data_IF_400094007520
#
_entry.id   IF_400094007520
#
_cell.length_a   1.000
_cell.length_b   1.000
_cell.length_c   1.000
_cell.angle_alpha   90.00
_cell.angle_beta   90.00
_cell.angle_gamma   90.00
#
_symmetry.space_group_name_H-M   'P 1'
#
loop_
_entity.id
_entity.type
_entity.pdbx_description
1 polymer ?
#
# COMPACT_ATOMS: atom_id res chain seq x y z
N UNK A 1 -22.04 -15.51 -31.93
CA UNK A 1 -20.93 -14.46 -31.12
C UNK A 1 -19.87 -14.29 -31.46
N UNK A 2 -19.64 -13.55 -32.34
CA UNK A 2 -18.11 -13.33 -32.19
C UNK A 2 -17.75 -12.21 -31.38
N UNK A 3 -16.65 -12.73 -30.59
CA UNK A 3 -16.07 -11.89 -29.35
C UNK A 3 -15.51 -10.93 -29.80
N UNK A 4 -15.97 -9.21 -30.09
CA UNK A 4 -14.79 -8.21 -29.35
C UNK A 4 -13.99 -8.46 -29.02
N UNK A 5 -12.48 -8.57 -29.34
CA UNK A 5 -11.64 -8.44 -28.35
C UNK A 5 -12.07 -6.73 -27.24
N UNK A 6 -11.64 -6.90 -26.34
CA UNK A 6 -11.56 -5.82 -25.15
C UNK A 6 -10.47 -4.76 -25.59
N UNK A 7 -10.43 -3.92 -25.78
CA UNK A 7 -9.34 -2.90 -26.45
C UNK A 7 -8.58 -2.49 -25.00
N UNK A 8 -9.75 -2.51 -24.02
CA UNK A 8 -8.72 -2.12 -22.75
C UNK A 8 -9.59 -3.11 -21.88
N UNK A 9 -8.89 -3.91 -20.85
CA UNK A 9 -9.03 -4.15 -19.80
C UNK A 9 -8.13 -3.98 -18.42
N UNK A 10 -9.22 -3.26 -17.07
CA UNK A 10 -8.79 -2.94 -16.18
C UNK A 10 -8.83 -3.36 -14.88
N UNK A 11 -8.09 -3.51 -14.47
CA UNK A 11 -7.81 -4.07 -13.00
C UNK A 11 -7.99 -3.30 -12.18
N UNK A 12 -9.11 -3.37 -10.94
CA UNK A 12 -9.27 -2.36 -9.42
C UNK A 12 -9.30 -3.42 -8.54
N UNK A 13 -8.40 -2.84 -7.81
CA UNK A 13 -8.45 -3.62 -6.38
C UNK A 13 -9.20 -2.82 -5.34
N UNK A 14 -10.23 -3.26 -4.24
CA UNK A 14 -9.99 -2.67 -2.90
C UNK A 14 -9.89 -3.57 -1.91
N UNK A 15 -8.48 -3.24 -1.33
CA UNK A 15 -8.66 -4.29 -0.09
C UNK A 15 -9.01 -3.03 1.44
N UNK A 16 -10.46 -3.95 2.00
CA UNK A 16 -11.06 -3.28 2.85
C UNK A 16 -9.92 -3.85 4.16
N UNK A 17 -10.05 -2.76 5.00
CA UNK A 17 -9.52 -2.34 6.41
C UNK A 17 -7.64 -2.01 6.34
N UNK A 18 -6.96 -1.54 5.52
CA UNK A 18 -6.15 -1.60 5.87
C UNK A 18 -5.12 -0.76 6.88
N UNK A 19 -6.01 0.44 7.45
CA UNK A 19 -5.82 1.19 8.09
C UNK A 19 -5.88 1.78 9.71
N UNK A 20 -7.05 0.83 9.67
CA UNK A 20 -8.09 1.71 11.34
C UNK A 20 -8.32 0.50 12.00
N UNK A 21 -7.97 -0.53 12.03
CA UNK A 21 -7.79 -1.71 12.86
C UNK A 21 -9.61 -2.15 11.91
N UNK A 22 -10.09 -4.05 12.46
CA UNK A 22 -11.06 -4.17 12.05
C UNK A 22 -11.93 -2.83 12.48
N UNK A 23 -12.93 -2.50 11.66
CA UNK A 23 -14.15 -1.41 11.86
C UNK A 23 -15.24 -2.46 11.80
N UNK A 24 -15.70 -3.19 11.74
CA UNK A 24 -16.34 -4.03 11.97
C UNK A 24 -16.10 -5.41 12.58
N UNK A 25 -16.74 -5.85 13.63
CA UNK A 25 -16.53 -6.97 13.99
C UNK A 25 -16.89 -7.87 12.94
N UNK A 26 -15.32 -8.85 12.62
CA UNK A 26 -15.53 -10.36 11.95
C UNK A 26 -16.62 -11.00 12.86
N UNK A 27 -17.61 -11.22 12.13
CA UNK A 27 -18.60 -11.81 12.20
C UNK A 27 -18.13 -13.59 12.09
N UNK A 28 -18.77 -14.27 12.51
CA UNK A 28 -18.51 -15.81 12.40
C UNK A 28 -17.89 -16.32 10.95
N UNK A 29 -18.79 -15.37 9.54
CA UNK A 29 -18.51 -15.77 8.87
C UNK A 29 -18.36 -14.55 7.71
N UNK A 30 -17.43 -13.36 7.94
CA UNK A 30 -17.92 -12.50 7.08
C UNK A 30 -18.03 -12.57 5.47
N UNK A 31 -18.61 -11.83 4.81
CA UNK A 31 -18.17 -11.75 3.70
C UNK A 31 -16.35 -10.92 3.25
N UNK A 32 -15.56 -11.92 2.45
CA UNK A 32 -14.38 -11.41 2.58
C UNK A 32 -13.87 -11.36 1.18
N UNK A 33 -15.02 -11.53 0.19
CA UNK A 33 -14.95 -11.05 -1.36
C UNK A 33 -16.07 -10.71 -2.31
N UNK A 34 -15.79 -9.63 -2.94
CA UNK A 34 -16.70 -9.34 -3.82
C UNK A 34 -16.72 -8.82 -5.73
N UNK A 35 -16.74 -8.99 -5.97
CA UNK A 35 -16.12 -8.80 -7.67
C UNK A 35 -17.53 -8.03 -8.83
N UNK A 36 -16.95 -7.32 -9.06
CA UNK A 36 -17.77 -6.17 -10.68
C UNK A 36 -17.06 -6.31 -11.53
N UNK A 37 -18.43 -6.61 -12.38
CA UNK A 37 -17.67 -6.17 -13.98
C UNK A 37 -18.34 -4.90 -14.35
N UNK A 38 -17.25 -3.80 -14.92
CA UNK A 38 -17.71 -2.60 -15.62
C UNK A 38 -17.83 -2.45 -17.18
N UNK A 39 -18.31 -2.69 -17.89
CA UNK A 39 -18.26 -2.89 -19.22
C UNK A 39 -18.25 -1.00 -19.89
N UNK A 40 -17.26 -0.91 -20.66
CA UNK A 40 -17.24 0.85 -20.71
C UNK A 40 -17.14 0.84 -22.29
N UNK A 41 -16.75 1.92 -22.93
CA UNK A 41 -16.52 1.69 -24.35
C UNK A 41 -15.14 1.17 -24.57
N UNK A 42 -15.04 0.55 -24.89
CA UNK A 42 -14.08 -0.34 -25.97
C UNK A 42 -13.63 -1.41 -24.58
N UNK A 43 -13.95 -1.45 -23.74
CA UNK A 43 -13.09 -2.35 -22.84
C UNK A 43 -14.16 -2.35 -21.06
N UNK A 44 -13.27 -3.24 -20.52
CA UNK A 44 -13.82 -3.92 -19.27
C UNK A 44 -12.74 -3.44 -18.17
N UNK A 45 -13.91 -3.21 -16.85
CA UNK A 45 -13.09 -2.82 -15.59
C UNK A 45 -13.48 -3.69 -14.80
N UNK A 46 -11.77 -4.97 -14.32
CA UNK A 46 -12.86 -5.49 -13.33
C UNK A 46 -12.85 -4.67 -11.66
N UNK A 47 -13.54 -5.34 -11.31
CA UNK A 47 -13.13 -4.26 -9.65
C UNK A 47 -13.04 -5.85 -8.72
N UNK A 48 -12.20 -6.20 -7.84
CA UNK A 48 -11.74 -6.83 -6.96
C UNK A 48 -11.79 -6.52 -5.46
N UNK A 49 -12.75 -6.77 -4.67
CA UNK A 49 -12.93 -6.59 -2.97
C UNK A 49 -12.62 -7.50 -2.58
N UNK A 50 -11.45 -7.73 -1.71
CA UNK A 50 -11.30 -8.91 -1.13
C UNK A 50 -10.68 -7.96 0.22
N UNK A 51 -10.85 -8.83 1.70
CA UNK A 51 -10.88 -8.26 2.72
C UNK A 51 -9.76 -8.33 3.30
N UNK A 52 -8.66 -7.52 3.34
CA UNK A 52 -7.16 -7.64 4.22
C UNK A 52 -7.08 -8.55 4.80
N UNK A 53 -7.98 -8.64 6.40
CA UNK A 53 -7.74 -9.79 6.97
C UNK A 53 -7.32 -11.44 6.67
N UNK A 54 -7.89 -11.46 5.25
CA UNK A 54 -7.50 -12.58 4.43
C UNK A 54 -6.09 -12.60 3.45
N UNK A 55 -6.23 -11.57 3.21
CA UNK A 55 -5.33 -11.36 1.81
C UNK A 55 -3.96 -9.91 2.00
N UNK A 56 -3.38 -10.18 1.21
CA UNK A 56 -2.50 -8.72 1.40
C UNK A 56 -2.27 -8.60 -0.49
N UNK A 57 -1.84 -7.31 -0.88
CA UNK A 57 -1.23 -7.03 -2.44
C UNK A 57 -0.64 -8.23 -3.36
N UNK A 58 0.54 -8.97 -2.20
CA UNK A 58 1.20 -9.87 -3.09
C UNK A 58 0.37 -11.01 -3.18
N UNK A 59 -0.53 -11.52 -1.81
CA UNK A 59 -1.39 -12.56 -2.27
C UNK A 59 -2.49 -12.65 -3.10
N UNK A 60 -2.94 -11.25 -2.99
CA UNK A 60 -3.89 -10.95 -4.59
C UNK A 60 -3.59 -11.12 -5.62
N UNK A 61 -2.08 -11.04 -6.05
CA UNK A 61 -1.46 -11.35 -6.98
C UNK A 61 -1.70 -12.93 -7.20
N UNK A 62 -1.11 -13.73 -6.25
CA UNK A 62 -1.69 -15.31 -6.22
C UNK A 62 -3.31 -15.94 -6.84
N UNK A 63 -4.16 -14.83 -6.30
CA UNK A 63 -5.52 -15.40 -5.97
C UNK A 63 -5.48 -15.00 -7.46
N UNK A 64 -5.04 -13.66 -8.31
CA UNK A 64 -5.39 -13.29 -9.73
C UNK A 64 -5.06 -14.23 -10.78
N UNK A 65 -4.34 -14.46 -10.61
CA UNK A 65 -3.29 -15.57 -11.36
C UNK A 65 -4.14 -16.83 -11.32
N UNK A 66 -4.42 -17.36 -10.15
CA UNK A 66 -5.14 -18.69 -10.12
C UNK A 66 -6.41 -18.45 -10.53
N UNK A 67 -6.83 -17.15 -10.47
CA UNK A 67 -7.97 -16.82 -10.91
C UNK A 67 -8.43 -16.57 -12.85
N UNK A 68 -7.21 -16.17 -12.99
CA UNK A 68 -6.98 -15.73 -14.89
C UNK A 68 -6.85 -17.48 -15.26
N UNK A 69 -5.78 -18.32 -14.64
CA UNK A 69 -5.62 -19.71 -15.24
C UNK A 69 -6.83 -20.50 -15.39
N UNK A 70 -8.04 -20.16 -14.40
CA UNK A 70 -9.21 -21.01 -14.23
C UNK A 70 -9.79 -20.13 -15.25
N UNK A 71 -10.45 -18.81 -15.39
CA UNK A 71 -11.13 -19.04 -16.66
C UNK A 71 -10.48 -18.58 -18.08
N UNK A 72 -9.30 -18.80 -18.52
CA UNK A 72 -8.66 -19.28 -19.79
C UNK A 72 -8.68 -20.62 -19.73
N UNK A 73 -8.48 -21.49 -18.88
CA UNK A 73 -8.85 -22.80 -18.76
C UNK A 73 -10.38 -23.39 -19.52
N UNK A 74 -10.99 -22.68 -19.12
CA UNK A 74 -12.53 -22.58 -19.66
C UNK A 74 -12.86 -22.33 -20.76
N UNK A 75 -11.99 -20.68 -20.94
CA UNK A 75 -12.52 -20.52 -22.41
C UNK A 75 -11.93 -20.90 -23.69
N UNK A 76 -10.35 -21.68 -23.38
CA UNK A 76 -9.86 -22.12 -24.49
C UNK A 76 -10.33 -23.80 -24.08
N UNK A 77 -10.51 -24.25 -23.16
CA UNK A 77 -10.93 -25.71 -23.34
C UNK A 77 -9.54 -26.45 -22.67
N UNK A 78 -8.99 -25.90 -22.21
CA UNK A 78 -7.34 -26.66 -22.06
C UNK A 78 -7.50 -27.44 -20.61
N UNK A 79 -6.32 -27.78 -19.77
CA UNK A 79 -6.19 -28.48 -18.57
C UNK A 79 -6.40 -27.63 -17.62
N UNK A 80 -7.44 -27.48 -16.61
CA UNK A 80 -7.51 -26.70 -15.55
C UNK A 80 -6.09 -26.38 -14.63
N UNK A 81 -5.51 -25.27 -14.29
CA UNK A 81 -4.62 -25.13 -13.16
C UNK A 81 -3.97 -25.83 -12.14
N UNK A 82 -2.98 -26.13 -11.42
CA UNK A 82 -2.56 -26.79 -10.69
C UNK A 82 -3.13 -26.21 -9.38
N UNK A 83 -4.18 -26.80 -8.11
CA UNK A 83 -4.28 -25.87 -7.25
C UNK A 83 -3.25 -26.62 -5.90
N UNK A 84 -2.61 -25.92 -5.70
CA UNK A 84 -1.47 -26.24 -4.72
C UNK A 84 -1.74 -25.59 -3.01
N UNK A 85 -2.44 -26.85 -2.66
CA UNK A 85 -2.86 -26.25 -1.15
C UNK A 85 -2.07 -25.69 -0.27
N UNK A 86 -0.79 -25.71 -0.21
CA UNK A 86 0.43 -24.67 0.24
C UNK A 86 0.43 -23.26 0.14
N UNK A 87 -0.39 -22.94 -1.03
CA UNK A 87 -0.09 -21.66 -1.24
C UNK A 87 -1.70 -20.93 -0.52
N UNK A 88 -1.89 -21.83 0.72
CA UNK A 88 -3.04 -21.74 1.43
C UNK A 88 -2.51 -21.92 2.66
N UNK A 89 -1.88 -22.64 3.11
CA UNK A 89 -0.78 -23.12 4.29
C UNK A 89 -0.43 -21.70 5.57
N UNK A 90 -1.21 -21.15 5.79
CA UNK A 90 -1.56 -20.74 7.24
C UNK A 90 -0.56 -20.42 8.79
N UNK A 91 -0.05 -21.99 8.74
CA UNK A 91 0.51 -22.89 10.06
C UNK A 91 1.82 -21.79 10.68
N UNK A 92 2.30 -21.17 9.59
CA UNK A 92 3.68 -20.45 10.10
C UNK A 92 3.25 -19.19 10.93
N UNK A 93 2.23 -18.75 10.68
CA UNK A 93 1.31 -17.46 11.68
C UNK A 93 0.95 -18.03 12.40
N UNK A 94 0.81 -19.29 13.06
CA UNK A 94 0.18 -19.71 14.41
C UNK A 94 1.44 -19.23 14.98
N UNK A 95 0.52 -19.07 16.67
CA UNK A 95 1.89 -18.92 17.71
C UNK A 95 2.04 -20.51 17.73
N UNK A 96 2.87 -20.91 18.31
CA UNK A 96 4.22 -22.05 18.62
C UNK A 96 4.05 -22.25 20.19
N UNK A 97 2.69 -22.14 21.03
CA UNK A 97 2.77 -22.56 22.32
C UNK A 97 1.16 -21.71 22.71
N UNK A 98 0.93 -22.59 23.73
CA UNK A 98 -0.36 -21.72 24.62
C UNK A 98 0.23 -21.39 25.62
N UNK A 99 0.82 -20.10 25.82
CA UNK A 99 1.45 -19.17 26.86
C UNK A 99 0.02 -19.53 28.18
N UNK A 100 0.91 -19.54 29.36
CA UNK A 100 -0.67 -19.89 30.22
C UNK A 100 -1.42 -18.54 30.06
N UNK A 101 -2.62 -18.81 29.86
CA UNK A 101 -3.42 -17.77 29.77
C UNK A 101 -3.85 -17.29 31.14
N UNK A 102 -2.72 -15.93 31.32
CA UNK A 102 -3.06 -14.58 32.11
C UNK A 102 -2.86 -14.32 30.89
N UNK A 103 -4.85 -13.79 30.51
CA UNK A 103 -5.01 -13.10 29.12
C UNK A 103 -4.99 -11.83 29.51
N UNK A 104 -4.02 -10.80 28.79
CA UNK A 104 -3.51 -9.37 29.11
C UNK A 104 -5.08 -9.13 28.34
N UNK A 105 -5.60 -8.44 29.45
CA UNK A 105 -7.35 -7.19 28.58
C UNK A 105 -6.51 -6.35 28.65
N UNK A 106 -5.60 -5.67 27.77
CA UNK A 106 -5.09 -4.91 27.06
C UNK A 106 -6.42 -4.28 27.37
N UNK A 107 -6.87 -2.83 28.41
CA UNK A 107 -7.69 -2.07 28.14
C UNK A 107 -7.81 -1.27 26.38
N UNK A 108 -9.03 -1.11 25.97
CA UNK A 108 -8.51 -0.03 24.58
C UNK A 108 -7.99 1.01 25.17
N UNK A 109 -7.09 1.40 24.44
CA UNK A 109 -6.35 3.04 24.52
C UNK A 109 -7.85 3.59 23.70
N UNK A 110 -7.91 4.00 24.42
CA UNK A 110 -9.19 4.95 24.07
C UNK A 110 -7.76 5.94 23.45
N UNK A 111 -7.79 6.18 22.09
CA UNK A 111 -7.20 7.12 21.65
C UNK A 111 -8.25 7.83 22.24
N UNK A 112 -8.13 9.17 23.30
CA UNK A 112 -7.90 10.60 22.86
C UNK A 112 -7.43 11.10 21.87
N UNK A 113 -7.60 11.65 20.83
CA UNK A 113 -7.66 11.81 20.00
C UNK A 113 -6.87 13.42 20.39
N UNK A 114 -5.63 13.46 21.01
CA UNK A 114 -5.18 14.15 21.62
C UNK A 114 -4.85 15.44 20.69
N UNK A 115 -5.82 16.02 20.27
CA UNK A 115 -6.12 16.90 19.53
C UNK A 115 -5.39 16.83 17.67
N UNK A 116 -5.56 15.74 17.45
CA UNK A 116 -5.68 15.98 15.72
C UNK A 116 -5.26 17.21 15.03
N UNK A 117 -4.62 17.62 14.60
CA UNK A 117 -4.06 19.09 13.63
C UNK A 117 -5.37 18.77 12.85
N UNK A 118 -5.97 19.93 12.92
CA UNK A 118 -6.91 20.33 12.18
C UNK A 118 -6.44 19.26 11.17
N UNK A 119 -7.63 18.77 10.37
CA UNK A 119 -7.26 17.62 9.34
C UNK A 119 -7.39 18.70 8.09
N UNK A 120 -6.65 18.48 7.10
CA UNK A 120 -6.30 20.04 5.97
C UNK A 120 -7.01 18.79 4.80
N UNK A 121 -8.34 19.77 3.97
CA UNK A 121 -8.16 18.78 2.84
C UNK A 121 -6.98 18.04 2.10
N UNK A 122 -7.34 16.72 2.15
CA UNK A 122 -6.31 15.91 1.77
C UNK A 122 -7.29 15.69 0.07
N UNK A 123 -5.89 15.13 -0.84
CA UNK A 123 -5.86 14.73 -2.09
C UNK A 123 -4.78 13.63 -2.12
N UNK A 124 -4.64 13.15 -3.42
CA UNK A 124 -3.99 12.36 -3.93
C UNK A 124 -3.11 12.76 -5.60
N UNK A 125 -1.76 12.88 -5.60
CA UNK A 125 -0.99 12.95 -6.68
C UNK A 125 -0.55 12.37 -6.99
N UNK A 126 -1.05 11.67 -8.46
CA UNK A 126 -0.82 10.40 -9.21
C UNK A 126 0.74 11.11 -10.07
N UNK A 127 1.85 10.01 -9.66
CA UNK A 127 3.24 10.76 -10.77
C UNK A 127 4.05 9.48 -11.02
N UNK A 128 4.20 9.56 -12.11
CA UNK A 128 5.21 8.75 -12.99
C UNK A 128 6.46 8.99 -12.70
N UNK A 129 7.47 8.01 -12.35
CA UNK A 129 8.82 7.87 -12.73
C UNK A 129 9.50 7.08 -13.58
N UNK A 130 10.12 8.07 -14.72
CA UNK A 130 10.60 7.08 -15.97
C UNK A 130 12.14 6.80 -15.52
N UNK A 131 11.55 5.41 -16.28
CA UNK A 131 12.84 4.39 -16.24
C UNK A 131 14.05 4.86 -16.38
N UNK A 132 14.35 6.60 -17.42
CA UNK A 132 15.66 7.08 -17.83
C UNK A 132 16.04 7.73 -16.23
N UNK A 133 15.13 8.16 -15.81
CA UNK A 133 15.37 9.42 -14.39
C UNK A 133 15.69 8.63 -13.05
N UNK A 134 15.21 7.31 -13.30
CA UNK A 134 15.67 5.89 -11.95
C UNK A 134 17.43 5.70 -12.21
N UNK A 135 17.62 5.72 -13.06
CA UNK A 135 19.13 5.66 -13.17
C UNK A 135 19.81 6.78 -12.19
N UNK A 136 19.16 8.22 -12.38
CA UNK A 136 20.36 9.12 -12.11
C UNK A 136 19.72 9.27 -10.53
N UNK A 137 18.39 9.06 -10.11
CA UNK A 137 17.89 9.04 -8.75
C UNK A 137 18.98 8.20 -7.91
N UNK A 138 19.51 6.58 -8.61
CA UNK A 138 19.60 5.56 -8.01
C UNK A 138 20.93 5.89 -7.76
N UNK A 139 21.59 6.67 -8.63
CA UNK A 139 23.28 6.98 -8.61
C UNK A 139 23.14 8.12 -7.22
N UNK A 140 22.24 8.98 -7.24
CA UNK A 140 22.76 9.94 -6.16
C UNK A 140 21.98 9.32 -4.90
N UNK A 141 21.62 8.36 -4.89
CA UNK A 141 21.20 7.61 -3.36
C UNK A 141 21.98 6.70 -2.82
N UNK A 142 23.06 6.19 -4.20
CA UNK A 142 23.95 5.78 -3.34
C UNK A 142 25.03 5.97 -2.65
N UNK A 143 25.35 5.15 -1.71
CA UNK A 143 26.25 5.60 -0.42
C UNK A 143 27.61 5.83 -1.26
N UNK A 144 28.68 6.78 -1.02
CA UNK A 144 29.95 6.32 -1.23
C UNK A 144 31.13 5.45 -0.49
N UNK A 145 31.59 4.60 -1.31
CA UNK A 145 32.10 3.61 -1.22
C UNK A 145 31.82 2.15 -0.76
N UNK A 146 30.46 2.14 -1.48
CA UNK A 146 29.51 1.15 -1.84
C UNK A 146 29.34 -0.06 -1.09
N UNK A 147 30.07 -0.09 0.49
CA UNK A 147 29.38 -0.92 1.80
C UNK A 147 27.85 -1.04 1.72
N UNK A 148 27.47 -0.44 1.45
CA UNK A 148 25.45 -0.72 1.59
C UNK A 148 25.32 -0.72 0.19
N UNK A 149 24.36 -1.50 0.53
CA UNK A 149 23.60 -1.96 -1.24
C UNK A 149 22.24 -1.63 -0.72
N UNK A 150 21.91 -0.53 -1.76
CA UNK A 150 20.27 0.37 -1.90
C UNK A 150 19.81 0.31 -3.23
N UNK A 151 18.31 -0.33 -3.08
CA UNK A 151 17.36 -0.83 -4.22
C UNK A 151 16.91 0.66 -4.71
N UNK A 152 15.81 0.56 -5.54
CA UNK A 152 15.64 1.34 -6.64
C UNK A 152 14.37 1.96 -5.54
N UNK A 153 13.95 1.36 -5.15
CA UNK A 153 12.71 1.38 -3.67
C UNK A 153 13.09 2.09 -2.51
N UNK A 154 14.53 2.04 -2.45
CA UNK A 154 15.09 3.14 -1.23
C UNK A 154 15.04 4.34 -2.02
N UNK A 155 15.63 4.56 -2.90
CA UNK A 155 16.41 5.75 -3.74
C UNK A 155 14.75 6.82 -3.72
N UNK A 156 13.74 5.41 -4.49
CA UNK A 156 12.68 7.09 -4.70
C UNK A 156 11.84 7.10 -2.97
N UNK A 157 12.13 6.15 -2.06
CA UNK A 157 11.46 6.17 -0.94
C UNK A 157 12.02 7.96 -0.20
N UNK A 158 13.04 7.53 0.15
CA UNK A 158 14.14 8.62 -0.05
C UNK A 158 13.75 9.96 -0.13
N UNK A 159 13.45 10.26 -1.61
CA UNK A 159 13.40 11.22 -2.52
C UNK A 159 11.43 11.80 -1.76
N UNK A 160 11.06 10.83 -2.13
CA UNK A 160 9.37 11.35 -1.79
C UNK A 160 9.42 11.60 -0.09
N UNK A 161 9.91 10.62 1.24
CA UNK A 161 10.03 11.24 1.84
C UNK A 161 10.56 12.35 2.46
N UNK A 162 11.58 12.96 2.06
CA UNK A 162 12.10 13.76 1.82
C UNK A 162 11.28 15.29 1.65
N UNK A 163 11.00 14.83 0.29
CA UNK A 163 10.12 16.08 -0.47
C UNK A 163 8.49 16.18 -0.11
N UNK A 164 7.89 15.34 0.40
CA UNK A 164 6.75 15.56 1.23
C UNK A 164 6.90 16.26 2.20
N UNK A 165 7.60 15.80 3.52
CA UNK A 165 7.85 16.06 4.79
C UNK A 165 8.33 17.61 4.20
N UNK A 166 8.62 17.96 3.29
CA UNK A 166 9.45 19.49 3.54
C UNK A 166 8.40 20.33 2.97
N UNK A 167 7.24 20.11 2.13
CA UNK A 167 6.07 20.72 2.11
C UNK A 167 5.24 20.70 3.27
N UNK A 168 5.03 19.85 3.77
CA UNK A 168 3.92 19.54 5.05
C UNK A 168 4.52 20.40 6.05
N UNK A 169 6.24 20.43 6.41
CA UNK A 169 6.55 21.40 7.35
C UNK A 169 6.47 23.43 6.89
N UNK A 170 5.96 23.44 6.08
CA UNK A 170 5.78 24.87 5.80
C UNK A 170 3.81 25.00 6.44
N UNK A 171 3.20 24.09 6.53
CA UNK A 171 2.35 24.13 6.92
C UNK A 171 1.68 23.78 8.18
N UNK A 172 2.39 22.42 8.57
CA UNK A 172 2.01 22.42 10.37
C UNK A 172 3.44 23.10 11.11
N UNK A 173 2.55 23.12 12.17
CA UNK A 173 3.55 23.69 13.25
C UNK A 173 4.42 22.46 14.19
N UNK A 174 5.93 22.16 14.07
CA UNK A 174 6.09 21.23 13.84
C UNK A 174 7.90 21.05 14.75
N UNK A 175 8.22 20.33 15.71
CA UNK A 175 9.71 20.50 16.32
C UNK A 175 10.13 20.05 15.01
N UNK A 176 11.74 20.67 15.14
CA UNK A 176 12.23 20.06 13.90
C UNK A 176 13.35 19.05 14.17
N UNK A 177 13.46 18.98 15.73
CA UNK A 177 14.06 17.80 16.26
C UNK A 177 13.12 16.93 16.66
N UNK A 178 12.27 16.83 16.34
CA UNK A 178 11.22 15.42 16.82
C UNK A 178 11.66 14.37 15.71
N UNK A 179 11.81 13.46 16.29
CA UNK A 179 11.76 12.03 15.34
C UNK A 179 10.96 12.24 14.03
N UNK A 180 11.53 11.92 12.59
CA UNK A 180 10.97 11.81 11.56
C UNK A 180 10.33 10.31 11.92
N UNK A 181 9.02 9.64 11.47
CA UNK A 181 7.88 8.64 11.39
C UNK A 181 8.08 8.18 10.32
N UNK A 182 8.74 6.80 9.86
CA UNK A 182 8.92 6.48 8.97
C UNK A 182 8.65 5.12 8.47
N UNK A 183 7.62 4.15 7.62
CA UNK A 183 6.83 3.07 7.91
C UNK A 183 6.99 2.38 6.55
N UNK A 184 7.12 1.17 6.67
CA UNK A 184 6.85 0.54 5.17
C UNK A 184 6.16 -0.88 5.75
N UNK A 185 5.54 -1.41 4.45
CA UNK A 185 4.85 -2.41 4.31
C UNK A 185 5.93 -3.61 3.76
N UNK A 186 6.60 -4.40 4.09
CA UNK A 186 7.64 -5.27 3.42
C UNK A 186 6.86 -6.87 3.69
N UNK A 187 6.70 -7.50 2.30
CA UNK A 187 6.65 -8.76 1.69
C UNK A 187 7.35 -9.21 2.36
N UNK A 188 7.35 -10.59 3.49
CA UNK A 188 8.23 -11.29 4.12
C UNK A 188 8.05 -13.00 3.57
N UNK A 189 7.42 -13.07 2.52
CA UNK A 189 7.41 -14.47 1.92
C UNK A 189 8.72 -15.39 1.31
N UNK A 190 9.96 -14.50 0.92
CA UNK A 190 10.93 -14.81 0.46
C UNK A 190 11.56 -15.06 1.99
N UNK A 191 11.82 -14.23 2.94
CA UNK A 191 12.14 -14.80 3.78
C UNK A 191 11.65 -15.47 4.92
N UNK A 192 10.51 -16.26 4.85
CA UNK A 192 9.80 -17.70 5.32
C UNK A 192 9.58 -18.96 4.69
N UNK A 193 10.52 -18.52 2.94
CA UNK A 193 9.93 -19.80 2.41
C UNK A 193 8.57 -19.92 1.95
N UNK A 194 7.82 -19.03 2.19
CA UNK A 194 6.38 -19.27 1.27
C UNK A 194 6.54 -19.69 0.13
N UNK A 195 5.49 -20.02 -0.51
CA UNK A 195 5.30 -20.60 -1.76
C UNK A 195 5.06 -18.93 -2.50
N UNK A 196 5.06 -19.03 -3.66
CA UNK A 196 5.25 -17.73 -4.42
C UNK A 196 3.92 -17.05 -4.76
N UNK A 197 2.91 -18.04 -4.89
CA UNK A 197 2.11 -17.43 -5.11
C UNK A 197 1.10 -17.71 -3.86
N UNK A 198 1.48 -18.10 -2.72
CA UNK A 198 0.90 -17.52 -1.30
C UNK A 198 -0.15 -16.38 -1.18
N UNK A 199 -1.24 -16.70 -1.06
CA UNK A 199 -2.81 -16.28 -0.90
C UNK A 199 -3.15 -15.49 0.23
N UNK A 200 -2.60 -15.82 1.54
CA UNK A 200 -2.68 -15.21 2.54
C UNK A 200 -1.80 -13.52 2.87
N UNK A 201 -2.28 -13.53 3.98
CA UNK A 201 -1.31 -12.20 4.37
C UNK A 201 0.09 -12.38 5.09
N UNK A 202 1.31 -12.19 4.42
CA UNK A 202 2.97 -12.43 5.00
C UNK A 202 3.15 -10.92 4.79
N UNK A 203 3.00 -9.86 6.13
CA UNK A 203 3.76 -8.86 5.79
C UNK A 203 4.43 -8.64 7.35
N UNK A 204 5.42 -7.52 6.97
CA UNK A 204 5.85 -6.69 8.37
C UNK A 204 5.78 -5.59 7.89
N UNK A 205 5.57 -4.84 9.06
CA UNK A 205 5.70 -3.14 8.69
C UNK A 205 7.05 -2.26 9.92
N UNK A 206 7.81 -2.61 9.23
CA UNK A 206 8.23 -2.00 9.86
C UNK A 206 8.80 -0.34 9.80
N UNK A 207 9.56 0.36 10.96
CA UNK A 207 9.62 1.52 11.00
C UNK A 207 10.91 2.02 11.30
N UNK A 208 11.04 3.44 11.12
CA UNK A 208 11.84 3.94 12.07
C UNK A 208 12.43 3.77 13.76
N UNK A 209 11.37 3.54 14.19
CA UNK A 209 11.44 3.13 15.82
C UNK A 209 12.06 1.88 15.98
N UNK A 210 12.44 1.05 14.98
CA UNK A 210 13.30 -0.41 14.82
C UNK A 210 14.65 -0.09 14.94
N UNK A 211 15.08 1.51 14.73
CA UNK A 211 15.69 1.45 14.75
C UNK A 211 16.88 2.02 16.04
N UNK A 212 17.89 2.03 16.11
CA UNK A 212 19.36 2.72 17.27
C UNK A 212 19.15 3.93 16.93
N UNK A 213 19.15 4.63 15.92
CA UNK A 213 19.15 6.07 15.27
C UNK A 213 18.05 6.32 14.47
N UNK A 214 17.47 7.49 15.18
CA UNK A 214 15.87 7.93 14.18
C UNK A 214 16.67 9.32 13.71
N UNK A 215 16.14 9.35 12.08
CA UNK A 215 16.55 10.97 12.14
C UNK A 215 15.40 11.99 12.43
N UNK A 216 15.96 12.99 12.92
CA UNK A 216 14.91 14.00 12.71
C UNK A 216 14.42 14.57 11.81
N UNK A 217 12.88 15.21 11.88
CA UNK A 217 12.29 16.25 11.19
C UNK A 217 13.43 16.74 10.21
N UNK A 218 14.27 17.64 10.87
CA UNK A 218 15.45 18.64 10.15
C UNK A 218 16.00 18.04 9.30
N UNK A 219 16.76 16.69 9.88
CA UNK A 219 17.63 15.75 9.22
C UNK A 219 16.40 15.40 7.54
N UNK A 220 15.82 15.05 7.94
CA UNK A 220 15.30 14.63 6.76
C UNK A 220 14.50 15.57 5.71
N UNK A 221 14.14 16.66 5.64
CA UNK A 221 13.45 18.05 5.12
C UNK A 221 15.11 19.18 4.00
N UNK A 222 15.79 18.53 4.99
CA UNK A 222 17.65 19.02 4.53
C UNK A 222 17.76 18.53 3.22
N UNK A 223 19.13 19.91 3.06
CA UNK A 223 19.24 19.50 1.41
C UNK A 223 20.63 18.72 1.34
N UNK A 224 20.33 17.47 2.65
CA UNK A 224 21.40 16.88 3.30
C UNK A 224 21.36 15.74 1.57
N UNK A 225 22.31 14.80 1.53
CA UNK A 225 23.10 14.06 0.44
C UNK A 225 21.91 13.11 0.67
N UNK A 226 21.15 12.70 -0.51
CA UNK A 226 19.94 11.66 -0.62
C UNK A 226 20.03 9.90 0.11
N UNK A 227 21.69 10.09 -0.32
CA UNK A 227 21.83 8.70 0.20
C UNK A 227 21.93 8.36 1.30
N UNK A 228 22.19 9.27 2.85
CA UNK A 228 21.51 8.96 3.63
C UNK A 228 20.65 8.72 4.21
N UNK A 229 19.15 9.16 3.31
CA UNK A 229 17.89 8.82 3.83
C UNK A 229 17.37 7.05 3.13
N UNK A 230 18.50 7.45 1.96
CA UNK A 230 18.15 5.85 1.28
C UNK A 230 18.54 4.77 2.35
N UNK A 231 19.69 4.69 3.20
CA UNK A 231 20.37 3.87 3.91
C UNK A 231 19.25 3.52 4.65
N UNK A 232 18.95 5.09 5.25
CA UNK A 232 17.85 4.52 6.44
C UNK A 232 16.88 4.10 6.06
N UNK A 233 16.13 3.74 4.94
CA UNK A 233 15.07 3.04 4.55
C UNK A 233 15.64 1.70 4.09
N UNK A 234 16.48 1.12 3.58
CA UNK A 234 17.12 0.08 3.75
C UNK A 234 17.30 -0.16 5.32
N UNK A 235 17.66 0.13 5.93
CA UNK A 235 18.04 -0.46 7.39
C UNK A 235 16.65 -0.90 7.75
N UNK A 236 15.63 -0.02 7.65
CA UNK A 236 14.39 0.08 7.92
C UNK A 236 13.94 -1.53 7.35
N UNK A 237 14.51 -1.45 6.21
CA UNK A 237 12.93 -2.67 5.23
C UNK A 237 14.52 -3.95 5.73
N UNK A 238 15.76 -3.89 6.41
CA UNK A 238 16.14 -4.93 7.07
C UNK A 238 16.14 -5.57 8.60
N UNK A 239 14.78 -4.82 9.21
CA UNK A 239 14.83 -4.92 10.51
C UNK A 239 13.41 -6.24 10.00
N UNK A 240 12.28 -6.26 8.80
CA UNK A 240 11.36 -7.16 8.45
C UNK A 240 11.98 -8.62 8.70
N UNK A 241 12.68 -9.10 9.96
CA UNK A 241 13.08 -10.34 9.34
C UNK A 241 12.17 -11.66 10.04
N UNK A 242 12.72 -13.38 9.90
CA UNK A 242 11.58 -13.89 10.63
C UNK A 242 11.15 -13.62 12.41
N UNK A 243 12.31 -13.80 12.40
CA UNK A 243 12.64 -13.77 14.40
C UNK A 243 11.95 -11.93 14.96
N UNK A 244 11.64 -10.77 14.06
CA UNK A 244 11.26 -10.12 13.89
C UNK A 244 9.12 -10.33 14.06
N UNK A 245 9.01 -11.29 13.19
CA UNK A 245 7.71 -11.75 13.06
C UNK A 245 7.26 -12.57 14.25
N UNK A 246 8.25 -13.76 14.76
CA UNK A 246 7.98 -14.35 15.58
C UNK A 246 7.48 -13.82 16.85
N UNK A 247 8.47 -12.73 17.14
CA UNK A 247 8.70 -11.75 18.71
C UNK A 247 6.97 -11.28 18.25
N UNK A 248 6.59 -10.54 17.20
CA UNK A 248 5.06 -10.17 16.99
C UNK A 248 4.02 -10.81 17.22
N UNK A 249 4.28 -12.65 16.53
CA UNK A 249 3.22 -12.91 17.18
C UNK A 249 3.29 -13.60 18.78
N UNK A 250 4.32 -13.60 19.52
CA UNK A 250 4.25 -13.72 20.88
C UNK A 250 3.84 -13.11 21.73
N UNK A 251 4.04 -11.35 20.92
CA UNK A 251 3.83 -10.17 21.77
C UNK A 251 2.00 -9.88 21.45
N UNK A 252 1.52 -10.93 20.01
CA UNK A 252 -0.29 -10.57 20.01
C UNK A 252 -0.94 -11.79 20.54
N UNK A 253 0.10 -13.01 20.47
CA UNK A 253 -0.77 -13.95 21.48
C UNK A 253 -1.42 -14.51 22.17
N UNK A 254 -1.20 -13.20 23.84
CA UNK A 254 -1.99 -13.76 24.85
C UNK A 254 -3.08 -12.31 25.01
N UNK A 255 -2.70 -11.31 23.74
CA UNK A 255 -4.08 -10.53 24.07
C UNK A 255 -5.86 -11.19 23.18
N UNK A 256 -6.18 -11.12 24.51
CA UNK A 256 -7.90 -11.74 24.09
C UNK A 256 -8.55 -11.31 22.94
N UNK A 257 -8.64 -9.67 23.27
CA UNK A 257 -9.48 -8.92 22.21
C UNK A 257 -8.32 -8.41 21.35
N UNK A 258 -8.20 -9.14 19.74
CA UNK A 258 -7.25 -9.00 18.99
C UNK A 258 -7.74 -7.48 18.22
N UNK A 259 -9.07 -6.91 18.74
CA UNK A 259 -9.48 -5.89 17.89
C UNK A 259 -8.65 -4.70 19.14
N UNK A 260 -8.30 -5.08 19.51
CA UNK A 260 -7.39 -3.97 20.25
C UNK A 260 -6.00 -3.62 20.00
N UNK A 261 -5.72 -4.41 18.92
CA UNK A 261 -4.47 -4.92 18.09
C UNK A 261 -4.01 -3.41 17.35
N UNK A 262 -2.75 -2.65 17.36
CA UNK A 262 -3.14 -1.88 16.20
C UNK A 262 -1.79 -1.99 15.52
N UNK A 263 -1.42 -1.48 13.79
CA UNK A 263 -0.49 -1.36 13.00
C UNK A 263 1.09 -1.21 13.78
N UNK A 264 0.34 0.34 14.11
CA UNK A 264 2.07 0.88 15.05
C UNK A 264 1.47 1.24 16.36
N UNK A 265 2.28 0.91 17.46
CA UNK A 265 2.43 1.88 18.68
C UNK A 265 2.57 3.17 19.21
N UNK A 266 3.45 3.64 17.85
CA UNK A 266 3.18 5.22 17.80
C UNK A 266 2.02 5.97 16.60
N UNK A 267 1.65 6.91 17.11
CA UNK A 267 0.48 7.33 16.95
C UNK A 267 0.93 7.62 15.39
N UNK A 268 0.19 7.89 14.23
CA UNK A 268 0.43 8.80 12.83
C UNK A 268 0.31 10.12 13.53
N UNK A 269 1.13 10.92 12.67
CA UNK A 269 1.07 12.33 12.22
C UNK A 269 1.15 12.42 11.10
N UNK A 270 0.68 14.21 10.81
CA UNK A 270 1.11 14.64 9.65
C UNK A 270 2.35 14.74 9.05
N UNK A 271 3.43 14.38 9.95
CA UNK A 271 4.61 14.45 9.36
C UNK A 271 5.09 13.10 9.59
N UNK A 272 4.41 11.69 9.55
CA UNK A 272 4.56 10.03 9.45
C UNK A 272 4.34 10.28 7.52
N UNK A 273 4.97 9.16 7.08
CA UNK A 273 5.04 8.93 5.66
C UNK A 273 5.18 7.23 6.26
N UNK A 274 4.36 6.73 5.32
CA UNK A 274 5.05 5.59 4.87
C UNK A 274 4.16 4.82 3.61
N UNK A 275 5.02 3.61 2.86
CA UNK A 275 4.97 3.60 1.50
C UNK A 275 4.38 1.91 1.55
N UNK A 276 3.68 1.93 0.67
CA UNK A 276 3.39 0.35 0.04
C UNK A 276 3.62 0.19 -1.18
N UNK A 277 4.25 -1.28 -1.70
CA UNK A 277 4.37 -1.44 -2.72
C UNK A 277 3.73 -2.55 -3.56
N UNK A 278 3.08 -2.23 -4.26
CA UNK A 278 2.12 -3.04 -4.87
C UNK A 278 2.68 -3.31 -6.71
N UNK A 279 3.94 -3.21 -6.51
CA UNK A 279 4.65 -3.69 -7.93
C UNK A 279 4.75 -5.26 -7.88
N UNK A 280 5.19 -6.17 -6.87
CA UNK A 280 5.69 -7.50 -6.45
C UNK A 280 4.17 -8.74 -7.69
N UNK A 281 2.96 -8.02 -7.72
CA UNK A 281 2.29 -8.98 -8.45
C UNK A 281 2.52 -8.82 -10.16
N UNK A 282 3.21 -9.39 -10.48
CA UNK A 282 2.65 -8.75 -12.11
C UNK A 282 1.96 -8.90 -12.30
N UNK A 283 1.14 -7.76 -12.48
CA UNK A 283 -0.63 -8.54 -12.74
C UNK A 283 -1.11 -8.23 -13.90
N UNK A 284 -0.05 -7.48 -14.72
CA UNK A 284 -0.42 -7.11 -16.06
C UNK A 284 -0.23 -8.83 -16.95
N UNK A 285 0.53 -9.73 -16.90
CA UNK A 285 0.34 -11.15 -17.39
C UNK A 285 -0.59 -12.08 -16.65
N UNK A 286 -0.99 -11.80 -16.33
CA UNK A 286 -2.42 -12.35 -16.12
C UNK A 286 -3.51 -12.28 -17.25
N UNK A 287 -3.68 -13.32 -17.66
CA UNK A 287 -4.54 -13.29 -19.13
C UNK A 287 -5.60 -14.51 -18.41
N UNK A 288 -6.69 -13.51 -18.74
CA UNK A 288 -8.07 -14.42 -17.87
C UNK A 288 -9.05 -15.21 -19.09
N UNK A 289 -8.00 -15.30 -20.66
CA UNK A 289 -8.25 -16.36 -21.72
C UNK A 289 -9.42 -15.06 -22.90
N UNK A 290 -9.48 -13.68 -22.23
CA UNK A 290 -10.18 -13.01 -23.18
C UNK A 290 -9.56 -11.91 -23.09
N UNK A 291 -8.34 -11.42 -22.27
CA UNK A 291 -6.65 -10.40 -22.46
C UNK A 291 -6.38 -10.42 -21.13
N UNK A 292 -5.39 -9.74 -21.01
CA UNK A 292 -4.19 -9.14 -20.06
C UNK A 292 -4.62 -7.33 -19.52
N UNK A 293 -4.89 -7.46 -18.39
CA UNK A 293 -4.66 -6.20 -17.87
C UNK A 293 -3.99 -5.55 -18.31
N UNK A 294 -4.53 -4.19 -18.84
CA UNK A 294 -3.51 -3.10 -19.48
C UNK A 294 -3.17 -1.71 -18.45
N UNK A 295 -4.01 -1.91 -17.27
CA UNK A 295 -3.79 -1.18 -16.15
C UNK A 295 -4.56 -1.47 -14.51
N UNK A 296 -3.37 -1.40 -13.69
CA UNK A 296 -3.83 -1.91 -12.84
C UNK A 296 -4.13 -0.40 -11.43
N UNK A 297 -5.01 -0.14 -10.87
CA UNK A 297 -5.57 0.55 -10.06
C UNK A 297 -5.83 0.31 -8.37
N UNK A 298 -5.78 0.72 -7.20
CA UNK A 298 -5.75 0.07 -6.00
C UNK A 298 -6.87 2.22 -5.54
N UNK A 299 -7.99 1.29 -5.26
CA UNK A 299 -9.22 2.19 -4.91
C UNK A 299 -9.09 2.62 -3.22
N UNK A 300 -8.39 3.51 -2.85
CA UNK A 300 -8.98 4.17 -1.74
C UNK A 300 -9.90 5.00 -1.78
N UNK A 301 -10.93 4.08 -1.22
CA UNK A 301 -12.05 5.02 -0.87
C UNK A 301 -12.60 4.39 0.64
N UNK A 302 -13.51 5.67 1.96
CA UNK A 302 -13.67 6.79 1.45
C UNK A 302 -12.83 7.79 1.65
N UNK A 303 -11.37 7.18 2.13
CA UNK A 303 -10.15 7.78 2.70
C UNK A 303 -9.37 7.34 2.00
N UNK A 304 -8.42 8.59 1.97
CA UNK A 304 -7.30 8.89 0.82
C UNK A 304 -6.18 8.97 1.99
N UNK A 305 -5.44 7.66 2.58
CA UNK A 305 -4.38 7.48 3.68
C UNK A 305 -3.60 8.71 3.34
N UNK A 306 -3.90 9.87 4.44
CA UNK A 306 -2.94 11.40 4.81
C UNK A 306 -1.40 10.75 4.40
N UNK A 307 -0.78 9.75 4.85
CA UNK A 307 0.39 9.49 5.34
C UNK A 307 0.88 7.93 4.59
N UNK A 308 0.18 7.49 3.41
CA UNK A 308 0.22 6.34 2.29
C UNK A 308 0.94 6.44 1.47
N UNK A 309 2.05 6.61 0.62
CA UNK A 309 2.38 6.46 -0.54
C UNK A 309 2.08 4.93 -1.31
N UNK A 310 1.34 4.87 -2.51
CA UNK A 310 0.90 3.40 -3.12
C UNK A 310 2.03 3.38 -4.17
N UNK A 311 2.92 2.60 -4.35
CA UNK A 311 3.52 2.23 -6.13
C UNK A 311 3.20 1.62 -6.63
N UNK A 312 2.57 1.46 -7.87
CA UNK A 312 2.41 0.82 -8.73
C UNK A 312 3.36 -0.02 -9.79
N UNK A 313 3.21 -1.14 -9.70
CA UNK A 313 3.94 -1.69 -11.31
C UNK A 313 4.04 -0.64 -12.73
N UNK A 314 5.09 -0.75 -13.32
CA UNK A 314 5.36 -0.28 -14.46
C UNK A 314 4.33 0.16 -15.74
N UNK A 315 4.28 1.26 -15.88
CA UNK A 315 2.77 1.14 -17.23
C UNK A 315 3.61 -0.41 -18.38
N UNK A 316 2.31 -0.26 -19.09
CA UNK A 316 2.08 -1.53 -19.89
C UNK A 316 2.54 -0.64 -21.16
N UNK A 317 3.81 -0.72 -21.59
CA UNK A 317 4.04 -0.38 -22.55
C UNK A 317 2.95 0.04 -24.10
N UNK A 318 2.79 1.11 -24.56
CA UNK A 318 2.18 1.00 -26.22
C UNK A 318 3.47 1.27 -27.29
N UNK A 319 3.06 0.88 -28.08
CA UNK A 319 4.06 0.95 -29.24
C UNK A 319 4.20 2.73 -29.28
N UNK A 320 5.66 3.16 -29.33
CA UNK A 320 5.86 4.28 -29.02
C UNK A 320 6.59 4.85 -27.82
N UNK A 321 6.01 4.13 -26.59
CA UNK A 321 6.39 4.44 -25.42
C UNK A 321 7.77 3.46 -25.13
N UNK A 322 8.54 4.32 -24.78
CA UNK A 322 9.81 3.65 -24.89
C UNK A 322 10.41 3.97 -22.96
N UNK A 323 9.86 4.62 -22.37
CA UNK A 323 10.36 4.95 -20.69
C UNK A 323 9.20 4.24 -19.21
N UNK A 324 9.32 2.71 -19.81
CA UNK A 324 7.97 2.04 -18.61
C UNK A 324 8.70 2.52 -17.00
N UNK A 325 8.17 3.41 -16.34
CA UNK A 325 8.36 3.80 -15.43
C UNK A 325 7.08 2.85 -14.02
N UNK A 326 7.54 2.94 -12.83
CA UNK A 326 5.99 3.18 -11.78
C UNK A 326 5.44 4.74 -11.72
N UNK A 327 4.61 4.11 -11.29
CA UNK A 327 3.16 5.20 -10.89
C UNK A 327 3.48 5.46 -9.09
N UNK A 328 2.94 6.88 -8.93
CA UNK A 328 2.71 7.02 -7.81
C UNK A 328 1.49 7.46 -7.42
N UNK A 329 0.96 6.76 -6.17
CA UNK A 329 0.06 7.83 -5.56
C UNK A 329 0.50 8.24 -4.07
N UNK A 330 0.81 9.48 -4.38
CA UNK A 330 1.32 10.72 -3.07
C UNK A 330 0.06 11.02 -2.51
N UNK A 331 -0.07 10.92 -1.14
CA UNK A 331 -1.20 12.20 -0.65
C UNK A 331 -0.66 13.29 -0.67
N UNK A 332 -1.29 14.58 -0.83
CA UNK A 332 -1.17 15.74 -0.79
C UNK A 332 -1.82 16.79 0.18
N UNK A 333 -2.16 17.55 0.97
CA UNK A 333 -3.14 18.78 1.21
C UNK A 333 -3.07 19.14 0.24
N UNK A 334 -4.51 19.85 -0.56
CA UNK A 334 -4.95 20.20 -1.36
C UNK A 334 -4.35 21.66 -1.75
N UNK A 335 -3.79 22.50 -0.53
CA UNK A 335 -3.08 23.25 -0.40
C UNK A 335 -1.87 23.49 -1.19
N UNK A 336 -1.19 22.10 -0.97
CA UNK A 336 0.14 22.25 -0.94
C UNK A 336 0.53 21.73 -2.36
N UNK A 337 -0.65 20.93 -3.24
CA UNK A 337 -0.64 20.36 -4.45
C UNK A 337 0.48 20.93 -5.52
N UNK A 338 0.26 22.60 -6.27
CA UNK A 338 0.75 23.48 -6.57
C UNK A 338 2.25 22.95 -6.09
N UNK A 339 2.48 23.71 -5.16
CA UNK A 339 4.01 23.90 -5.05
C UNK A 339 4.67 22.72 -4.75
N UNK A 340 4.06 21.54 -4.59
CA UNK A 340 4.51 20.18 -4.46
C UNK A 340 5.23 20.04 -6.12
N UNK A 341 4.26 20.26 -7.17
CA UNK A 341 3.95 19.93 -8.09
C UNK A 341 5.61 20.83 -9.00
N UNK A 342 5.36 22.08 -9.00
CA UNK A 342 6.65 23.41 -8.92
C UNK A 342 8.12 23.03 -7.77
N UNK A 343 7.96 21.74 -6.86
CA UNK A 343 9.25 21.39 -6.63
C UNK A 343 10.46 20.93 -7.91
N UNK A 344 11.63 21.63 -7.34
CA UNK A 344 12.75 21.27 -8.22
C UNK A 344 12.53 19.44 -8.57
N UNK A 345 12.69 18.88 -7.51
CA UNK A 345 13.14 17.08 -7.27
C UNK A 345 11.99 16.79 -8.05
N UNK A 346 10.75 17.44 -7.59
CA UNK A 346 9.42 16.74 -8.67
C UNK A 346 9.43 16.62 -9.79
N UNK A 347 9.91 18.09 -10.05
CA UNK A 347 9.31 18.30 -11.81
C UNK A 347 10.66 17.34 -12.34
N UNK A 348 12.13 17.51 -12.04
CA UNK A 348 13.19 16.57 -12.89
C UNK A 348 13.07 15.36 -12.84
N UNK A 349 12.71 14.48 -11.84
CA UNK A 349 12.67 13.12 -11.86
C UNK A 349 10.72 12.47 -12.09
N UNK A 350 9.83 13.28 -11.85
CA UNK A 350 8.64 12.95 -11.71
C UNK A 350 7.87 13.42 -13.00
N UNK A 351 6.88 12.98 -14.48
CA UNK A 351 5.90 13.28 -15.29
C UNK A 351 4.66 13.32 -13.98
N UNK A 352 4.05 14.46 -14.12
CA UNK A 352 2.68 14.57 -13.41
C UNK A 352 1.44 13.90 -14.36
N UNK A 353 0.81 12.73 -13.78
CA UNK A 353 -0.26 11.93 -14.50
C UNK A 353 -1.87 12.39 -14.57
N UNK A 354 -1.94 12.86 -13.36
CA UNK A 354 -3.17 13.45 -12.54
C UNK A 354 -3.87 13.25 -11.24
N UNK A 355 -4.77 14.32 -10.76
CA UNK A 355 -5.26 14.02 -9.37
C UNK A 355 -6.14 12.99 -9.07
N UNK A 356 -6.00 12.20 -8.28
CA UNK A 356 -7.70 11.27 -7.69
C UNK A 356 -8.20 12.37 -7.06
N UNK A 357 -9.49 12.26 -7.63
CA UNK A 357 -10.68 12.96 -7.60
C UNK A 357 -11.39 12.18 -6.02
N UNK A 358 -11.38 13.10 -5.16
CA UNK A 358 -12.04 12.86 -3.77
C UNK A 358 -13.60 13.23 -4.17
N UNK A 359 -14.50 12.46 -4.22
CA UNK A 359 -16.05 12.76 -4.15
C UNK A 359 -16.16 13.54 -2.89
N UNK A 360 -17.48 14.93 -3.08
CA UNK A 360 -17.59 15.01 -1.91
C UNK A 360 -18.46 14.65 -1.02
N UNK A 361 -17.70 14.09 -0.03
CA UNK A 361 -18.64 13.55 1.31
C UNK A 361 -19.87 14.55 1.59
N UNK A 362 -21.07 14.18 1.04
CA UNK A 362 -22.24 15.06 1.87
C UNK A 362 -22.64 13.59 3.04
N UNK A 363 -22.40 14.32 4.23
CA UNK A 363 -23.25 13.72 5.60
C UNK A 363 -24.31 14.32 5.18
N UNK A 364 -25.74 13.03 4.63
CA UNK A 364 -26.77 13.48 5.07
C UNK A 364 -27.14 12.59 6.42
N UNK A 365 -26.94 13.42 7.76
CA UNK A 365 -27.53 12.90 9.14
C UNK A 365 -28.50 11.93 8.44
N UNK A 366 -28.30 11.16 9.03
CA UNK A 366 -29.03 9.63 8.97
C UNK A 366 -30.01 10.07 10.64
N UNK A 367 -30.58 10.94 10.45
CA UNK A 367 -31.85 10.55 11.87
C UNK A 367 -31.97 9.21 12.20
N UNK A 368 -31.53 8.71 13.59
CA UNK A 368 -31.79 6.82 14.21
C UNK A 368 -33.41 6.68 14.19
N UNK A 369 -33.77 6.11 12.84
CA UNK A 369 -35.23 5.92 12.69
C UNK A 369 -35.72 5.23 11.42
N UNK A 370 -35.44 5.36 10.27
CA UNK A 370 -36.01 4.70 9.26
C UNK A 370 -35.07 3.48 8.40
N UNK A 371 -35.43 2.27 8.55
CA UNK A 371 -34.35 1.16 8.12
C UNK A 371 -34.88 1.34 6.38
N UNK A 372 -34.04 1.77 5.79
CA UNK A 372 -34.27 1.47 4.10
C UNK A 372 -32.82 2.50 3.43
N UNK A 373 -32.55 1.78 3.30
CA UNK A 373 -30.66 2.01 2.67
C UNK A 373 -30.83 2.18 1.19
N UNK A 374 -31.16 4.11 0.81
CA UNK A 374 -31.22 3.68 -0.86
C UNK A 374 -30.38 4.96 -0.68
N UNK A 375 -28.87 4.59 -1.35
CA UNK A 375 -27.72 5.32 -2.33
C UNK A 375 -27.92 5.35 -3.35
N UNK A 376 -28.23 6.70 -3.95
CA UNK A 376 -28.15 7.45 -5.23
C UNK A 376 -27.14 8.46 -5.58
N UNK A 377 -25.77 7.76 -6.64
CA UNK A 377 -24.97 8.48 -7.07
C UNK A 377 -25.10 9.90 -7.69
N UNK A 378 -24.97 10.86 -7.25
CA UNK A 378 -25.43 11.97 -8.07
C UNK A 378 -24.04 11.69 -9.05
N UNK A 379 -24.38 12.30 -10.21
CA UNK A 379 -23.11 12.14 -11.46
C UNK A 379 -22.11 13.03 -11.35
#
# INVERSE_FOLDING_TARGET
>A
MKKAPYHAFILFTKLIGMLYGILHPLNTSPVVSAFKFNFIHGGLILTMHLHHCVIDNAGFGGFVYQLAENCYSIIHKTQPPIWDIKCLDRSQFRCKGMLSLKQMNIAPQLVQHTLQPVHRPNTAVLLHLPKSKVETLKYLATPPGGDIRISTYDAFSALLWRTVLRHRARIYSVDPQAPAFFYEIVNVRSRLGLPARFQGSALLAPTTADLHHIPSIADVISDALLWRLAVFVRQVTATATPETLQALLDKASPVADKTNLRLFETPLTTMSLGITDVREPPIYDADFGFGQPKAFRHFFYPFCPETLICVYPPRVLYEGDHDAGCEFHVPMEKELVDAFLDDPDVQYYFDFVGLKLSPRMVYTEVSPGSGTCSSTCEQ
#
